data_IF_546017429207
#
_entry.id   IF_546017429207
#
_cell.length_a   1.000
_cell.length_b   1.000
_cell.length_c   1.000
_cell.angle_alpha   90.00
_cell.angle_beta   90.00
_cell.angle_gamma   90.00
#
_symmetry.space_group_name_H-M   'P 1'
#
loop_
_entity.id
_entity.type
_entity.pdbx_description
1 polymer ?
#
# COMPACT_ATOMS: atom_id res chain seq x y z
N UNK A 1 -33.69 40.68 42.54
CA UNK A 1 -32.51 39.34 41.83
C UNK A 1 -32.63 38.04 41.82
N UNK A 2 -33.68 37.25 40.72
CA UNK A 2 -34.22 36.34 41.20
C UNK A 2 -33.30 35.12 40.86
N UNK A 3 -32.98 34.53 41.50
CA UNK A 3 -32.50 32.84 41.21
C UNK A 3 -33.14 31.74 40.66
N UNK A 4 -32.77 31.42 39.80
CA UNK A 4 -33.18 30.08 39.15
C UNK A 4 -32.55 28.84 40.06
N UNK A 5 -32.78 27.65 40.06
CA UNK A 5 -32.86 26.37 40.05
C UNK A 5 -32.22 25.00 39.66
N UNK A 6 -31.81 24.33 40.78
CA UNK A 6 -31.23 23.16 40.40
C UNK A 6 -32.10 22.23 39.85
N UNK A 7 -31.02 21.43 38.56
CA UNK A 7 -31.93 20.54 38.09
C UNK A 7 -30.77 19.56 37.79
N UNK A 8 -30.88 18.26 39.09
CA UNK A 8 -30.21 16.67 39.06
C UNK A 8 -30.86 15.65 38.33
N UNK A 9 -30.04 15.24 37.34
CA UNK A 9 -30.50 14.31 36.35
C UNK A 9 -29.56 12.83 37.01
N UNK A 10 -30.65 11.83 38.07
CA UNK A 10 -29.71 10.82 37.95
C UNK A 10 -29.94 9.81 36.90
N UNK A 11 -28.67 9.34 36.08
CA UNK A 11 -28.54 8.44 34.92
C UNK A 11 -28.62 6.90 35.84
N UNK A 12 -29.66 5.74 35.50
CA UNK A 12 -29.23 4.95 36.12
C UNK A 12 -28.62 3.67 35.18
N UNK A 13 -27.25 3.32 36.18
CA UNK A 13 -26.44 2.32 35.95
C UNK A 13 -27.07 1.01 35.69
N UNK A 14 -27.08 0.32 34.66
CA UNK A 14 -27.64 -0.82 34.00
C UNK A 14 -26.17 -2.11 33.92
N UNK A 15 -26.06 -2.39 35.03
CA UNK A 15 -25.33 -3.81 34.78
C UNK A 15 -26.15 -5.42 34.43
N UNK A 16 -25.36 -5.71 33.24
CA UNK A 16 -25.63 -6.93 33.03
C UNK A 16 -24.77 -8.24 33.41
N UNK A 17 -25.39 -8.88 34.25
CA UNK A 17 -24.68 -10.12 34.91
C UNK A 17 -24.68 -11.04 33.43
N UNK A 18 -23.24 -11.54 33.41
CA UNK A 18 -23.51 -12.86 32.62
C UNK A 18 -23.31 -14.26 33.33
N UNK A 19 -24.24 -14.82 32.74
CA UNK A 19 -24.73 -16.83 33.45
C UNK A 19 -23.81 -17.51 32.86
N UNK A 20 -23.49 -18.48 33.81
CA UNK A 20 -22.47 -19.15 33.52
C UNK A 20 -22.97 -20.71 33.69
N UNK A 21 -23.35 -20.92 32.67
CA UNK A 21 -23.55 -22.96 32.22
C UNK A 21 -23.09 -23.82 32.10
N UNK A 22 -22.94 -24.22 33.51
CA UNK A 22 -22.22 -25.46 33.53
C UNK A 22 -22.61 -27.07 32.68
N UNK A 23 -21.14 -27.35 31.97
CA UNK A 23 -21.89 -29.15 31.21
C UNK A 23 -21.09 -29.78 32.51
N UNK A 24 -22.47 -30.91 32.32
CA UNK A 24 -22.44 -32.30 33.47
C UNK A 24 -21.42 -32.96 33.20
N UNK A 25 -20.57 -33.81 33.56
CA UNK A 25 -19.23 -34.73 33.69
C UNK A 25 -20.05 -35.79 33.38
N UNK A 26 -19.74 -37.56 32.87
CA UNK A 26 -20.66 -38.73 32.53
C UNK A 26 -19.48 -39.42 33.53
N UNK A 27 -20.22 -40.06 34.54
CA UNK A 27 -19.20 -41.01 35.47
C UNK A 27 -18.93 -42.25 34.82
N UNK A 28 -18.72 -43.07 35.73
CA UNK A 28 -17.54 -44.25 35.11
C UNK A 28 -17.84 -45.77 34.63
N UNK A 29 -17.60 -46.56 35.03
CA UNK A 29 -17.31 -48.18 34.69
C UNK A 29 -17.83 -48.73 33.39
N UNK A 30 -17.08 -49.88 32.57
CA UNK A 30 -17.27 -51.17 32.59
C UNK A 30 -16.53 -51.70 31.62
N UNK A 31 -15.52 -52.77 31.72
CA UNK A 31 -14.68 -53.44 30.96
C UNK A 31 -14.54 -54.40 30.02
N UNK A 32 -13.40 -54.58 29.18
CA UNK A 32 -13.65 -55.61 27.91
C UNK A 32 -12.55 -55.22 26.94
N UNK A 33 -11.42 -56.18 26.56
CA UNK A 33 -10.81 -56.01 25.64
C UNK A 33 -10.54 -57.15 24.72
N UNK A 34 -11.12 -56.82 23.33
CA UNK A 34 -9.97 -57.65 22.84
C UNK A 34 -9.31 -56.74 21.49
N UNK A 35 -8.21 -57.54 20.86
CA UNK A 35 -7.09 -57.20 20.22
C UNK A 35 -7.61 -56.92 18.74
N UNK A 36 -7.01 -55.83 18.29
CA UNK A 36 -7.70 -55.17 17.26
C UNK A 36 -6.01 -54.29 16.54
N UNK A 37 -5.59 -54.68 15.11
CA UNK A 37 -4.27 -54.46 14.60
C UNK A 37 -4.50 -52.65 14.69
N UNK A 38 -3.13 -51.61 14.96
CA UNK A 38 -3.13 -50.90 14.96
C UNK A 38 -2.38 -50.09 13.03
N UNK A 39 -3.39 -49.82 12.86
CA UNK A 39 -2.86 -49.42 11.30
C UNK A 39 -2.71 -47.19 12.13
N UNK A 40 -1.56 -46.81 11.81
CA UNK A 40 -1.60 -45.59 12.30
C UNK A 40 -2.19 -44.48 11.13
N UNK A 41 -3.36 -44.00 11.23
CA UNK A 41 -3.98 -42.78 10.75
C UNK A 41 -3.67 -41.79 11.52
N UNK A 42 -2.48 -40.88 10.77
CA UNK A 42 -2.26 -39.64 11.23
C UNK A 42 -3.27 -38.40 11.22
N UNK A 43 -3.48 -38.12 12.44
CA UNK A 43 -4.71 -37.32 12.16
C UNK A 43 -4.00 -35.71 11.75
N UNK A 44 -4.21 -35.47 10.41
CA UNK A 44 -3.96 -34.22 10.40
C UNK A 44 -4.45 -33.01 11.52
N UNK A 45 -3.43 -31.82 11.81
CA UNK A 45 -4.41 -31.20 12.73
C UNK A 45 -5.20 -30.41 11.87
N UNK A 46 -6.42 -29.94 12.36
CA UNK A 46 -7.10 -28.72 11.61
C UNK A 46 -6.61 -27.38 11.41
N UNK A 47 -5.92 -27.30 10.34
CA UNK A 47 -5.49 -25.84 9.62
C UNK A 47 -6.87 -25.06 9.65
N UNK A 48 -6.25 -23.79 10.39
CA UNK A 48 -7.60 -22.76 10.03
C UNK A 48 -7.82 -22.39 8.98
N UNK A 49 -8.78 -22.12 8.75
CA UNK A 49 -9.47 -21.98 7.47
C UNK A 49 -9.07 -20.89 7.04
N UNK A 50 -8.12 -20.51 5.53
CA UNK A 50 -7.83 -19.48 4.76
C UNK A 50 -9.32 -19.14 4.90
N UNK A 51 -9.66 -17.74 5.59
CA UNK A 51 -10.30 -16.55 4.99
C UNK A 51 -10.07 -16.19 4.18
N UNK A 52 -10.87 -16.23 2.77
CA UNK A 52 -10.70 -15.66 1.60
C UNK A 52 -11.39 -14.31 1.52
N UNK A 53 -10.53 -13.11 1.64
CA UNK A 53 -11.47 -12.07 1.64
C UNK A 53 -10.69 -11.74 0.28
N UNK A 54 -11.03 -11.37 -0.64
CA UNK A 54 -11.33 -11.18 -2.06
C UNK A 54 -10.35 -9.76 -2.41
N UNK A 55 -9.04 -10.00 -2.11
CA UNK A 55 -8.49 -8.62 -2.50
C UNK A 55 -7.05 -8.88 -3.81
N UNK A 56 -7.87 -8.24 -4.76
CA UNK A 56 -6.98 -7.66 -6.15
C UNK A 56 -7.00 -9.11 -6.83
N UNK A 57 -7.62 -8.73 -8.20
CA UNK A 57 -6.93 -10.32 -9.14
C UNK A 57 -5.66 -9.88 -9.78
N UNK A 58 -5.12 -10.69 -8.84
CA UNK A 58 -3.36 -10.97 -9.79
C UNK A 58 -3.52 -11.52 -10.97
N UNK A 59 -3.92 -11.31 -11.90
CA UNK A 59 -3.24 -12.33 -12.95
C UNK A 59 -2.29 -12.81 -13.09
N UNK A 60 -2.21 -13.23 -12.37
CA UNK A 60 -0.65 -14.19 -11.76
C UNK A 60 0.13 -15.30 -13.12
N UNK A 61 0.66 -14.22 -13.91
CA UNK A 61 1.18 -15.11 -15.40
C UNK A 61 2.57 -15.68 -14.85
N UNK A 62 2.45 -16.66 -15.75
CA UNK A 62 3.92 -17.99 -15.75
C UNK A 62 5.23 -17.45 -15.24
N UNK A 63 6.15 -17.26 -14.38
CA UNK A 63 7.44 -16.96 -14.86
C UNK A 63 7.90 -16.80 -15.57
N UNK A 64 7.48 -17.08 -16.89
CA UNK A 64 8.17 -17.55 -18.09
C UNK A 64 7.89 -16.28 -18.75
N UNK A 65 6.47 -16.05 -19.18
CA UNK A 65 5.77 -14.88 -19.57
C UNK A 65 6.49 -13.41 -18.60
N UNK A 66 6.44 -13.49 -17.95
CA UNK A 66 7.28 -12.32 -16.83
C UNK A 66 8.43 -11.86 -17.36
N UNK A 67 9.29 -13.01 -17.41
CA UNK A 67 10.48 -12.56 -17.81
C UNK A 67 10.71 -12.18 -18.92
N UNK A 68 9.58 -12.50 -20.40
CA UNK A 68 9.56 -12.39 -21.65
C UNK A 68 9.33 -10.98 -21.31
N UNK A 69 8.28 -10.52 -20.54
CA UNK A 69 7.59 -9.08 -20.83
C UNK A 69 8.82 -8.55 -20.23
N UNK A 70 10.02 -8.84 -19.21
CA UNK A 70 10.58 -7.77 -18.81
C UNK A 70 11.70 -7.37 -19.95
N UNK A 71 12.07 -8.90 -20.76
CA UNK A 71 12.86 -8.62 -22.29
C UNK A 71 12.35 -7.47 -23.10
N UNK A 72 11.17 -7.43 -23.12
CA UNK A 72 10.48 -6.85 -24.49
C UNK A 72 10.38 -5.27 -24.14
N UNK A 73 10.01 -5.19 -22.70
CA UNK A 73 10.37 -3.96 -21.88
C UNK A 73 11.81 -2.70 -22.13
N UNK A 74 12.72 -3.57 -22.16
CA UNK A 74 14.04 -2.97 -21.90
C UNK A 74 14.17 -2.63 -22.97
N UNK A 75 13.93 -3.54 -24.36
CA UNK A 75 13.73 -3.47 -25.98
C UNK A 75 13.17 -1.92 -26.30
N UNK A 76 11.79 -2.07 -25.58
CA UNK A 76 11.32 -0.89 -26.11
C UNK A 76 11.79 0.42 -25.36
N UNK A 77 12.23 0.69 -24.14
CA UNK A 77 13.16 1.18 -23.51
C UNK A 77 14.10 1.80 -24.49
N UNK A 78 15.27 0.61 -25.03
CA UNK A 78 16.38 0.87 -25.85
C UNK A 78 15.71 2.13 -26.75
N UNK A 79 15.21 1.59 -27.55
CA UNK A 79 14.54 2.40 -28.89
C UNK A 79 13.75 3.68 -28.75
N UNK A 80 13.05 3.87 -27.58
CA UNK A 80 12.79 5.16 -27.04
C UNK A 80 13.87 6.06 -26.96
N UNK A 81 14.96 5.20 -25.78
CA UNK A 81 16.34 6.33 -26.21
C UNK A 81 16.36 6.68 -27.09
N UNK A 82 17.18 5.90 -28.22
CA UNK A 82 17.53 5.81 -29.68
C UNK A 82 16.91 6.81 -29.95
N UNK A 83 15.63 6.95 -30.29
CA UNK A 83 14.47 7.91 -31.24
C UNK A 83 14.63 9.29 -30.14
N UNK A 84 14.54 9.78 -28.84
CA UNK A 84 14.63 10.70 -27.82
C UNK A 84 16.06 11.13 -28.74
N UNK A 85 17.33 10.36 -28.49
CA UNK A 85 18.60 11.09 -28.97
C UNK A 85 18.55 11.59 -30.16
N UNK A 86 17.66 11.05 -31.55
CA UNK A 86 17.77 11.06 -32.66
C UNK A 86 16.97 12.25 -32.85
N UNK A 87 15.90 12.47 -32.22
CA UNK A 87 15.23 13.99 -31.46
C UNK A 87 15.79 15.07 -30.96
N UNK A 88 16.75 14.74 -30.12
CA UNK A 88 17.28 15.97 -29.41
C UNK A 88 18.67 16.44 -30.12
N UNK A 89 19.18 15.47 -31.29
CA UNK A 89 20.21 15.89 -32.36
C UNK A 89 19.08 16.60 -32.87
N UNK A 90 18.39 16.51 -33.47
CA UNK A 90 17.18 17.57 -33.96
C UNK A 90 16.67 18.47 -33.84
N UNK A 91 16.77 18.86 -32.16
CA UNK A 91 16.03 19.96 -31.53
C UNK A 91 16.96 20.67 -30.98
N UNK A 92 18.38 20.16 -30.77
CA UNK A 92 19.48 20.74 -30.50
C UNK A 92 19.91 21.64 -31.82
N UNK A 93 19.54 21.65 -33.09
CA UNK A 93 19.69 22.23 -33.98
C UNK A 93 18.42 22.89 -34.19
N UNK A 94 17.66 23.19 -33.86
CA UNK A 94 17.06 24.47 -33.47
C UNK A 94 16.51 25.32 -31.91
N UNK A 95 17.78 24.69 -31.04
CA UNK A 95 17.36 25.18 -29.25
C UNK A 95 18.50 26.17 -29.49
N UNK A 96 19.56 27.06 -30.12
CA UNK A 96 20.12 27.96 -30.21
C UNK A 96 19.60 29.07 -30.06
N UNK A 97 18.50 29.23 -30.58
CA UNK A 97 17.54 30.06 -30.63
C UNK A 97 16.43 30.62 -29.26
N UNK A 98 16.78 29.94 -28.20
CA UNK A 98 15.55 29.91 -26.89
C UNK A 98 16.39 30.05 -25.56
N UNK A 99 17.35 30.42 -25.75
CA UNK A 99 17.81 30.75 -24.03
C UNK A 99 16.99 31.96 -23.64
N UNK A 100 17.14 31.96 -22.04
CA UNK A 100 15.86 32.96 -21.40
C UNK A 100 14.65 32.78 -21.05
N UNK A 101 14.08 32.22 -19.67
CA UNK A 101 12.97 32.38 -19.51
C UNK A 101 12.81 31.15 -18.41
N UNK A 102 13.01 31.49 -17.11
CA UNK A 102 12.76 30.78 -16.06
C UNK A 102 10.74 30.36 -16.10
N UNK A 103 10.14 29.35 -15.88
CA UNK A 103 8.45 28.91 -15.84
C UNK A 103 8.49 27.88 -14.91
N UNK A 104 7.59 28.15 -14.01
CA UNK A 104 6.85 27.10 -12.93
C UNK A 104 6.79 26.03 -13.89
N UNK A 105 6.99 24.89 -13.37
CA UNK A 105 7.19 23.67 -14.24
C UNK A 105 5.50 22.73 -14.06
N UNK A 106 5.57 22.10 -14.83
CA UNK A 106 3.95 21.66 -14.59
C UNK A 106 4.42 20.17 -13.92
N UNK A 107 3.70 20.39 -13.09
CA UNK A 107 3.57 18.70 -12.26
C UNK A 107 3.52 17.92 -13.22
N UNK A 108 4.88 16.75 -13.33
CA UNK A 108 4.74 15.95 -14.24
C UNK A 108 4.45 14.47 -14.14
N UNK A 109 3.70 13.73 -14.78
CA UNK A 109 2.85 12.80 -14.83
C UNK A 109 2.87 12.02 -13.91
N UNK A 110 4.53 11.82 -13.53
CA UNK A 110 5.02 10.15 -12.91
C UNK A 110 6.59 10.81 -12.25
N UNK A 111 7.09 10.54 -11.30
CA UNK A 111 8.24 10.87 -10.54
C UNK A 111 9.48 9.22 -10.30
N UNK A 112 10.24 9.32 -10.54
CA UNK A 112 11.09 8.01 -10.11
C UNK A 112 11.53 8.04 -8.94
N UNK A 113 11.03 7.30 -8.18
CA UNK A 113 11.31 6.92 -6.51
C UNK A 113 12.24 6.45 -6.31
N UNK A 114 12.88 5.15 -6.88
CA UNK A 114 13.41 4.35 -7.21
C UNK A 114 14.69 3.64 -8.47
N UNK A 115 15.15 3.47 -8.59
CA UNK A 115 15.53 3.06 -10.30
C UNK A 115 14.47 2.26 -10.69
N UNK A 116 13.80 1.45 -9.91
CA UNK A 116 12.38 0.64 -10.79
C UNK A 116 11.39 0.64 -10.55
N UNK A 117 11.31 2.26 -9.54
CA UNK A 117 9.99 2.35 -9.25
C UNK A 117 9.67 3.81 -9.11
N UNK A 118 8.59 4.10 -9.89
CA UNK A 118 8.26 5.48 -10.62
C UNK A 118 6.53 5.74 -9.67
N UNK A 119 5.99 6.30 -8.85
CA UNK A 119 5.54 7.19 -8.68
C UNK A 119 4.35 8.47 -9.75
N UNK A 120 3.14 7.72 -10.14
CA UNK A 120 2.45 8.62 -10.68
C UNK A 120 0.68 8.98 -11.27
N UNK A 121 0.06 9.85 -11.66
CA UNK A 121 -1.06 9.71 -11.89
C UNK A 121 -1.56 8.92 -13.01
N UNK A 122 -2.91 9.52 -12.81
CA UNK A 122 -3.34 8.33 -14.30
C UNK A 122 -3.31 8.73 -15.58
N UNK A 123 -2.37 10.24 -15.95
CA UNK A 123 -2.38 10.48 -16.80
C UNK A 123 -0.51 9.43 -17.26
N UNK A 124 -0.04 9.49 -16.56
CA UNK A 124 1.12 8.37 -16.73
C UNK A 124 0.90 7.20 -17.46
N UNK A 125 -0.33 6.61 -16.49
CA UNK A 125 -0.62 5.63 -16.69
C UNK A 125 -1.26 5.43 -18.36
N UNK A 126 -2.17 6.47 -18.52
CA UNK A 126 -2.07 6.38 -20.33
C UNK A 126 -1.10 6.41 -21.38
N UNK A 127 -0.13 7.17 -20.72
CA UNK A 127 0.57 7.76 -21.42
C UNK A 127 1.66 6.42 -21.61
N UNK A 128 1.39 5.25 -23.33
CA UNK A 128 2.04 4.70 -23.44
C UNK A 128 3.74 4.73 -23.69
N UNK A 129 3.80 5.84 -24.67
CA UNK A 129 5.65 6.06 -24.52
C UNK A 129 6.05 6.57 -23.58
N UNK A 130 5.73 7.12 -22.67
CA UNK A 130 6.08 7.84 -21.12
C UNK A 130 6.70 6.04 -20.68
N UNK A 131 5.71 4.96 -20.46
CA UNK A 131 5.90 3.88 -19.67
C UNK A 131 6.98 3.16 -20.68
N UNK A 132 7.06 2.97 -21.80
CA UNK A 132 7.80 2.91 -22.46
C UNK A 132 9.24 3.07 -22.87
N UNK A 133 9.58 4.68 -22.12
CA UNK A 133 10.62 5.06 -22.42
C UNK A 133 11.28 5.07 -20.98
N UNK A 134 10.55 4.63 -19.99
CA UNK A 134 11.41 4.57 -18.80
C UNK A 134 11.06 2.50 -18.09
N UNK A 135 10.78 2.63 -19.50
CA UNK A 135 10.92 0.54 -19.39
C UNK A 135 10.10 0.00 -18.02
N UNK A 136 8.50 0.85 -17.91
CA UNK A 136 7.68 0.19 -17.00
C UNK A 136 7.40 -1.58 -17.25
N UNK A 137 7.12 -2.52 -16.77
CA UNK A 137 6.48 -3.55 -17.14
C UNK A 137 5.90 -3.94 -15.74
N UNK A 138 5.32 -3.38 -14.84
CA UNK A 138 4.33 -3.47 -14.38
C UNK A 138 3.86 -2.65 -13.40
N UNK A 139 2.50 -2.43 -13.76
CA UNK A 139 1.81 -1.45 -13.28
C UNK A 139 0.64 -1.60 -11.84
N UNK A 140 1.03 -1.51 -10.85
CA UNK A 140 -0.19 -1.32 -9.49
C UNK A 140 -1.09 0.24 -9.95
N UNK A 141 -2.32 -0.20 -10.02
CA UNK A 141 -3.49 0.83 -10.36
C UNK A 141 -4.12 0.61 -8.74
N UNK A 142 -4.00 1.49 -8.02
CA UNK A 142 -4.46 2.03 -6.93
C UNK A 142 -6.18 2.69 -6.51
N UNK A 143 -6.14 3.20 -8.44
CA UNK A 143 -7.97 3.71 -7.84
C UNK A 143 -8.60 2.61 -8.90
N UNK A 144 -10.30 2.57 -8.19
CA UNK A 144 -11.50 2.15 -8.63
C UNK A 144 -11.95 2.79 -10.46
N UNK A 145 -11.60 4.15 -10.27
CA UNK A 145 -11.84 5.21 -11.14
C UNK A 145 -11.16 5.12 -12.48
N UNK A 146 -9.72 4.38 -12.37
CA UNK A 146 -8.83 4.33 -13.18
C UNK A 146 -8.95 3.01 -14.29
N UNK A 147 -9.06 2.75 -15.29
CA UNK A 147 -8.56 1.60 -16.50
C UNK A 147 -7.26 1.64 -16.43
N UNK A 148 -6.97 -0.27 -16.66
CA UNK A 148 -5.98 -1.19 -17.28
C UNK A 148 -5.80 -1.11 -18.59
N UNK A 149 -5.27 0.35 -19.03
CA UNK A 149 -5.21 0.78 -20.62
C UNK A 149 -4.54 0.11 -21.05
N UNK A 150 -3.77 -0.55 -21.26
CA UNK A 150 -2.89 -1.74 -21.71
C UNK A 150 -2.74 -3.34 -20.98
N UNK A 151 -3.40 -3.90 -20.76
CA UNK A 151 -3.49 -5.36 -19.66
C UNK A 151 -2.71 -6.24 -20.71
N UNK A 152 -2.62 -6.21 -22.12
CA UNK A 152 -1.42 -7.22 -22.85
C UNK A 152 -0.42 -7.30 -22.40
N UNK A 153 0.44 -6.21 -22.23
CA UNK A 153 1.49 -5.31 -22.16
C UNK A 153 2.56 -5.07 -20.89
N UNK A 154 1.96 -4.89 -20.12
CA UNK A 154 1.96 -4.86 -18.69
C UNK A 154 1.27 -5.70 -17.53
N UNK A 155 2.45 -6.19 -16.62
CA UNK A 155 1.76 -6.91 -15.38
C UNK A 155 0.81 -6.27 -14.83
N UNK A 156 -0.35 -6.03 -14.64
CA UNK A 156 -0.73 -5.10 -13.58
C UNK A 156 -1.61 -6.07 -11.74
N UNK A 157 -1.36 -4.84 -11.22
CA UNK A 157 -2.21 -5.25 -9.61
C UNK A 157 -3.29 -4.26 -9.74
N UNK A 158 -4.37 -3.97 -9.81
CA UNK A 158 -5.36 -3.35 -9.55
C UNK A 158 -6.13 -3.60 -8.87
N UNK A 159 -6.14 -2.84 -7.21
CA UNK A 159 -6.47 -2.45 -5.82
C UNK A 159 -7.85 -2.16 -5.80
N UNK A 160 -8.55 -1.73 -6.67
CA UNK A 160 -10.07 -0.97 -6.68
C UNK A 160 -10.40 -0.34 -5.39
N UNK A 161 -9.15 0.97 -5.05
CA UNK A 161 -9.43 1.82 -3.57
C UNK A 161 -10.37 3.13 -4.29
N UNK A 162 -11.00 3.43 -3.04
CA UNK A 162 -11.43 4.77 -3.00
C UNK A 162 -10.28 5.78 -2.54
N UNK A 163 -10.70 6.86 -2.56
CA UNK A 163 -9.77 8.05 -1.56
C UNK A 163 -10.78 8.51 -0.53
N UNK A 164 -11.65 7.98 -0.08
CA UNK A 164 -12.26 8.34 0.96
C UNK A 164 -11.45 8.03 2.54
N UNK A 165 -12.16 8.36 3.47
CA UNK A 165 -11.49 8.63 4.59
C UNK A 165 -12.36 7.29 5.33
N UNK A 166 -13.38 6.24 4.78
CA UNK A 166 -13.63 5.03 5.19
C UNK A 166 -12.74 4.22 4.49
N UNK A 167 -12.30 4.47 3.07
CA UNK A 167 -11.04 3.43 2.20
C UNK A 167 -10.19 2.82 3.64
N UNK A 168 -10.48 1.01 3.71
CA UNK A 168 -8.73 0.63 4.69
C UNK A 168 -8.10 0.76 3.78
N UNK A 169 -6.45 1.32 3.64
CA UNK A 169 -5.79 1.12 2.63
C UNK A 169 -4.66 0.25 2.82
N UNK A 170 -4.92 0.38 4.84
CA UNK A 170 -4.02 -1.05 5.37
C UNK A 170 -3.95 -2.39 4.88
N UNK A 171 -5.29 -3.02 4.13
CA UNK A 171 -5.43 -3.94 3.75
C UNK A 171 -4.74 -4.26 2.55
N UNK A 172 -4.53 -3.43 2.03
CA UNK A 172 -3.84 -3.55 0.50
C UNK A 172 -2.26 -2.92 0.62
N UNK A 173 -1.40 -2.78 2.10
CA UNK A 173 -0.19 -2.61 1.97
C UNK A 173 1.04 -3.44 1.52
N UNK A 174 0.44 -4.43 2.47
CA UNK A 174 1.37 -5.62 2.05
C UNK A 174 1.16 -6.19 0.65
N UNK A 175 -0.03 -6.33 0.30
CA UNK A 175 -0.11 -6.60 -1.53
C UNK A 175 0.29 -6.21 -2.44
N UNK A 176 0.59 -4.46 -2.16
CA UNK A 176 1.22 -3.86 -3.26
C UNK A 176 2.72 -3.46 -2.86
N UNK A 177 3.00 -3.79 -1.54
CA UNK A 177 4.79 -4.05 -1.25
C UNK A 177 4.97 -5.29 -1.72
N UNK A 178 4.22 -6.05 -2.28
CA UNK A 178 5.06 -7.55 -1.80
C UNK A 178 5.11 -7.67 -3.91
N UNK A 179 4.03 -7.29 -4.61
CA UNK A 179 3.91 -6.75 -6.00
C UNK A 179 5.02 -5.98 -6.49
N UNK A 180 5.25 -5.17 -5.57
CA UNK A 180 6.85 -3.99 -6.23
C UNK A 180 7.60 -4.77 -5.98
N UNK A 181 8.02 -5.29 -4.48
CA UNK A 181 9.25 -6.19 -4.17
C UNK A 181 9.54 -7.57 -5.39
N UNK A 182 8.35 -7.96 -5.74
CA UNK A 182 8.58 -9.30 -6.26
C UNK A 182 9.32 -8.69 -8.12
N UNK A 183 8.45 -8.39 -8.59
CA UNK A 183 8.64 -7.22 -10.01
C UNK A 183 10.33 -6.67 -10.00
N UNK A 184 10.25 -6.09 -8.44
CA UNK A 184 12.36 -5.49 -8.65
C UNK A 184 13.16 -7.09 -8.74
N UNK A 185 12.76 -7.88 -8.02
CA UNK A 185 13.51 -9.45 -7.55
C UNK A 185 13.81 -9.80 -8.94
N UNK A 186 13.36 -9.97 -10.08
CA UNK A 186 13.42 -10.38 -11.22
C UNK A 186 13.67 -9.31 -12.54
N UNK A 187 13.89 -7.77 -11.88
CA UNK A 187 14.87 -7.37 -12.65
C UNK A 187 13.22 -6.46 -13.34
N UNK A 188 12.57 -6.02 -12.94
CA UNK A 188 11.41 -5.26 -13.50
C UNK A 188 11.11 -3.94 -12.79
N UNK A 189 10.69 -2.94 -13.46
CA UNK A 189 10.48 -1.77 -13.27
C UNK A 189 8.58 -1.51 -12.84
N UNK A 190 8.73 -0.98 -12.09
CA UNK A 190 6.99 -0.48 -11.58
C UNK A 190 6.51 0.78 -11.98
N UNK A 191 5.48 1.18 -12.14
CA UNK A 191 4.53 2.15 -11.58
C UNK A 191 3.08 1.72 -10.68
N UNK A 192 3.73 2.99 -9.64
CA UNK A 192 2.79 2.88 -8.81
C UNK A 192 1.72 4.09 -9.10
N UNK A 193 0.31 4.23 -9.33
CA UNK A 193 -0.42 5.22 -9.33
C UNK A 193 -1.88 5.13 -9.22
N UNK A 194 -2.29 6.02 -9.08
CA UNK A 194 -3.90 6.23 -8.42
C UNK A 194 -4.28 7.51 -9.96
N UNK A 195 -5.85 8.42 -9.27
CA UNK A 195 -5.94 9.39 -10.19
C UNK A 195 -4.57 10.74 -10.05
N UNK A 196 -4.32 11.26 -8.97
CA UNK A 196 -3.56 12.64 -8.97
C UNK A 196 -2.19 12.04 -8.81
N UNK A 197 -1.32 10.62 -8.24
CA UNK A 197 -0.34 10.37 -7.94
C UNK A 197 -0.20 10.90 -6.49
N UNK A 198 -1.20 11.52 -6.01
CA UNK A 198 -0.90 11.86 -4.39
C UNK A 198 -1.10 11.69 -3.24
N UNK A 199 -2.04 10.64 -3.27
CA UNK A 199 -2.94 10.01 -1.84
C UNK A 199 -2.68 8.35 -1.66
N UNK A 200 -3.50 8.17 -2.22
CA UNK A 200 -3.88 6.49 -2.53
C UNK A 200 -2.23 5.58 -2.83
N UNK A 201 -1.83 5.56 -4.22
CA UNK A 201 -0.61 5.41 -4.48
C UNK A 201 0.64 6.29 -4.29
N UNK A 202 0.64 7.29 -3.27
CA UNK A 202 2.12 7.30 -2.44
C UNK A 202 1.85 6.77 -1.50
N UNK A 203 1.09 6.44 -0.45
CA UNK A 203 1.11 5.74 1.09
C UNK A 203 1.19 4.04 0.40
N UNK A 204 0.48 3.71 -0.50
CA UNK A 204 1.16 2.20 -1.29
C UNK A 204 2.67 1.91 -1.64
N UNK A 205 3.51 3.05 -1.63
CA UNK A 205 4.94 3.48 -2.38
C UNK A 205 5.50 3.60 -0.46
N UNK A 206 4.52 4.53 -0.11
CA UNK A 206 5.67 5.20 1.64
C UNK A 206 5.52 3.20 2.36
N UNK A 207 4.09 2.37 1.73
CA UNK A 207 4.21 0.95 2.58
C UNK A 207 5.29 -0.06 2.31
N UNK A 208 5.31 0.41 0.96
CA UNK A 208 6.65 -0.36 0.36
C UNK A 208 8.00 -0.10 0.89
N UNK A 209 8.40 1.30 0.84
CA UNK A 209 9.73 1.58 1.69
C UNK A 209 9.97 0.64 2.90
N UNK A 210 8.93 1.05 3.93
CA UNK A 210 8.84 0.24 5.10
C UNK A 210 8.89 -1.14 4.97
N UNK A 211 8.05 -1.61 4.42
CA UNK A 211 8.74 -2.83 4.54
C UNK A 211 9.54 -3.42 3.91
N UNK A 212 10.53 -3.05 2.42
CA UNK A 212 11.17 -3.85 2.00
C UNK A 212 12.25 -2.85 1.60
N UNK A 213 12.57 -2.13 1.94
CA UNK A 213 13.17 -1.17 2.47
C UNK A 213 13.94 -0.58 4.10
N UNK A 214 13.35 -1.44 4.83
CA UNK A 214 13.46 -1.29 6.35
C UNK A 214 13.61 0.32 6.90
N UNK A 215 12.52 1.32 5.97
CA UNK A 215 13.09 2.30 6.41
C UNK A 215 11.75 3.13 7.35
N UNK A 216 12.26 3.60 8.30
CA UNK A 216 10.53 4.22 9.40
C UNK A 216 10.33 5.12 8.40
N UNK A 217 8.78 5.62 9.40
CA UNK A 217 7.46 6.15 8.62
C UNK A 217 8.01 7.42 7.89
N UNK A 218 8.67 8.01 9.01
CA UNK A 218 9.35 9.57 8.66
C UNK A 218 10.08 9.39 7.65
N UNK A 219 11.11 8.90 7.81
CA UNK A 219 11.90 8.40 6.85
C UNK A 219 11.67 7.91 5.30
N UNK A 220 10.54 7.47 5.03
CA UNK A 220 9.68 7.01 3.72
C UNK A 220 9.17 7.96 3.09
N UNK A 221 8.46 8.77 4.25
CA UNK A 221 7.37 9.64 3.28
C UNK A 221 7.98 10.65 3.39
N UNK A 222 9.35 11.65 4.09
CA UNK A 222 9.90 12.38 3.16
C UNK A 222 11.05 12.18 2.35
N UNK A 223 11.40 11.25 2.31
CA UNK A 223 11.79 10.48 0.66
C UNK A 223 10.95 10.44 -0.33
N UNK A 224 9.75 9.83 -0.27
CA UNK A 224 8.80 10.36 -1.22
C UNK A 224 8.48 12.05 -1.72
N UNK A 225 8.22 12.33 -0.69
CA UNK A 225 7.62 13.71 -0.43
C UNK A 225 8.53 14.76 -1.45
N UNK A 226 9.96 14.31 -0.89
CA UNK A 226 11.41 15.46 -1.72
C UNK A 226 11.23 14.94 -2.98
N UNK A 227 11.14 13.68 -3.78
CA UNK A 227 10.74 13.50 -4.97
C UNK A 227 9.61 13.66 -5.81
N UNK A 228 8.05 13.69 -5.01
CA UNK A 228 7.34 13.79 -5.38
C UNK A 228 6.15 15.15 -4.76
N UNK A 229 6.78 16.44 -4.54
CA UNK A 229 6.22 17.51 -3.96
C UNK A 229 4.49 17.42 -3.97
N UNK A 230 3.80 16.78 -4.92
CA UNK A 230 2.72 17.07 -5.26
C UNK A 230 1.98 15.60 -4.04
N UNK A 231 2.75 14.88 -3.57
CA UNK A 231 2.34 14.14 -2.24
C UNK A 231 1.71 14.34 -0.86
N UNK A 232 0.61 14.03 -0.97
CA UNK A 232 -0.23 14.69 0.40
C UNK A 232 -1.03 13.21 0.43
N UNK A 233 -0.87 12.55 1.13
CA UNK A 233 -2.17 11.11 1.39
C UNK A 233 -2.84 12.02 2.42
N UNK A 234 -4.26 11.38 2.55
CA UNK A 234 -5.13 11.84 3.28
C UNK A 234 -5.09 11.18 5.00
N UNK A 235 -5.38 11.87 6.33
CA UNK A 235 -4.95 11.68 7.32
C UNK A 235 -5.29 10.64 7.52
N UNK A 236 -6.39 10.25 7.44
CA UNK A 236 -6.59 8.56 7.87
C UNK A 236 -5.49 7.88 7.07
N UNK A 237 -5.04 7.38 5.97
CA UNK A 237 -3.98 6.70 5.35
C UNK A 237 -2.77 7.21 6.05
N UNK A 238 -2.37 8.47 6.20
CA UNK A 238 -0.65 8.84 7.25
C UNK A 238 -1.32 8.06 8.30
N UNK A 239 -2.07 8.21 9.13
CA UNK A 239 -2.54 7.17 10.79
C UNK A 239 -2.71 5.46 9.94
N UNK A 240 -2.75 5.08 9.07
CA UNK A 240 -2.92 3.81 8.80
C UNK A 240 -1.18 3.20 8.61
N UNK A 241 -0.84 4.56 7.76
CA UNK A 241 0.74 4.22 7.70
C UNK A 241 1.43 3.92 9.13
N UNK A 242 1.12 4.98 10.21
CA UNK A 242 2.04 5.17 11.67
C UNK A 242 1.04 3.59 12.05
N UNK A 243 -0.18 3.16 11.93
CA UNK A 243 -0.37 2.05 12.40
C UNK A 243 0.49 0.64 11.79
N UNK A 244 0.67 0.87 10.49
CA UNK A 244 1.40 -0.07 9.98
C UNK A 244 2.89 -0.29 10.04
N UNK A 245 3.52 0.86 10.46
CA UNK A 245 5.07 0.65 11.21
C UNK A 245 4.84 -0.12 12.22
N UNK A 246 4.22 0.52 13.09
CA UNK A 246 3.87 -0.25 14.51
C UNK A 246 3.82 -1.97 14.26
N UNK A 247 3.19 -2.26 13.24
CA UNK A 247 3.07 -3.83 12.23
C UNK A 247 4.30 -4.14 12.63
N UNK A 248 5.41 -3.45 11.80
CA UNK A 248 6.44 -3.87 11.21
C UNK A 248 7.48 -3.86 12.37
N UNK A 249 7.62 -2.93 12.97
CA UNK A 249 8.58 -2.00 13.78
C UNK A 249 8.82 -2.26 15.38
N UNK A 250 7.73 -2.80 16.03
CA UNK A 250 7.01 -2.58 17.49
C UNK A 250 6.91 -1.18 17.76
N UNK A 251 6.91 -0.03 17.04
CA UNK A 251 7.25 0.95 17.05
C UNK A 251 6.76 2.16 16.25
N UNK A 252 6.05 3.18 16.19
CA UNK A 252 6.31 3.69 15.08
C UNK A 252 7.07 5.36 15.53
N UNK A 253 7.37 5.59 14.65
CA UNK A 253 8.87 6.92 14.32
C UNK A 253 8.10 8.39 14.65
N UNK A 254 6.69 8.09 14.32
CA UNK A 254 5.88 9.80 14.34
C UNK A 254 5.24 9.68 15.42
N UNK A 255 5.16 8.49 16.46
CA UNK A 255 4.43 8.79 18.04
C UNK A 255 5.07 10.03 18.67
N UNK A 256 6.24 10.36 18.78
CA UNK A 256 7.05 12.20 19.42
C UNK A 256 7.01 13.05 18.75
N UNK A 257 6.41 12.83 17.57
CA UNK A 257 6.64 14.02 16.04
C UNK A 257 6.12 15.11 16.45
N UNK A 258 6.43 16.24 16.56
CA UNK A 258 5.79 17.56 16.71
C UNK A 258 5.39 18.04 15.57
N UNK A 259 5.78 17.53 14.44
CA UNK A 259 5.05 18.16 13.35
C UNK A 259 3.78 17.75 13.24
N UNK A 260 2.62 19.03 12.86
CA UNK A 260 1.64 18.71 12.79
C UNK A 260 0.48 17.86 11.23
N UNK A 261 1.52 17.71 10.36
CA UNK A 261 1.21 16.49 9.51
C UNK A 261 0.67 15.26 10.15
N UNK A 262 1.19 15.23 11.55
CA UNK A 262 1.51 13.73 12.32
C UNK A 262 0.46 13.72 13.14
N UNK A 263 0.04 15.34 13.37
CA UNK A 263 -0.69 15.93 14.64
C UNK A 263 -1.96 14.67 14.49
N UNK A 264 -2.44 13.37 14.80
CA UNK A 264 -3.72 12.95 15.16
C UNK A 264 -3.91 12.37 16.27
N UNK A 265 -5.43 12.95 16.33
CA UNK A 265 -6.21 12.77 17.66
C UNK A 265 -5.90 11.56 18.56
N UNK A 266 -6.39 10.62 18.12
CA UNK A 266 -5.84 9.01 17.99
C UNK A 266 -4.47 8.67 18.99
N UNK A 267 -3.44 8.91 17.89
CA UNK A 267 -2.21 8.73 17.83
C UNK A 267 -1.73 9.51 19.36
N UNK A 268 -2.39 10.60 19.42
CA UNK A 268 -1.96 11.58 20.69
C UNK A 268 -3.22 10.93 22.09
N UNK A 269 -3.90 10.34 22.26
CA UNK A 269 -4.44 9.38 23.14
C UNK A 269 -3.73 8.69 23.63
N UNK A 270 -3.08 7.40 22.56
CA UNK A 270 -2.03 6.24 22.59
C UNK A 270 -0.91 6.92 23.26
N UNK A 271 -0.03 7.59 23.00
CA UNK A 271 0.59 8.60 23.93
C UNK A 271 0.05 9.23 24.91
N UNK A 272 -0.88 9.34 25.36
CA UNK A 272 -1.10 9.76 26.41
C UNK A 272 -1.32 8.44 27.59
N UNK A 273 -2.12 7.13 26.74
CA UNK A 273 -2.18 5.84 27.64
C UNK A 273 -0.75 5.31 28.00
N UNK A 274 0.34 5.55 27.06
CA UNK A 274 1.66 4.89 27.40
C UNK A 274 2.53 5.52 28.06
N UNK A 275 2.39 7.20 28.41
CA UNK A 275 3.07 7.83 29.43
C UNK A 275 2.08 7.43 30.81
N UNK A 276 0.86 7.15 31.08
CA UNK A 276 0.42 6.43 32.32
C UNK A 276 0.99 4.93 33.31
N UNK A 277 1.61 4.59 31.71
CA UNK A 277 2.44 2.91 32.47
C UNK A 277 3.47 2.90 32.45
#
# INVERSE_FOLDING_TARGET
MPRRRHGSVQAKRRERQYEVQRTPEPDTTTTGKPKGTVHKVAVRPHHLRRSSSDSGSIHALKPTEEQARIRAAKARQQRASDAEDASILRSLASWVGRFFGVQTLPTQPMDRILPFLYLGSSAAAQDRNLLDSVGITHICNAAVQCENHFRDQFTYLHLHLEDSATQRLSKAFNTAADFIERARSIGGCVLVHCIAGASRSASLVVAYLMKHRSMLLVQAYDFVKRKRPVMNPSPAFRMELAMYEITLFESSSVIASTDPVWDFYQLNMYRLEQQRR
#
